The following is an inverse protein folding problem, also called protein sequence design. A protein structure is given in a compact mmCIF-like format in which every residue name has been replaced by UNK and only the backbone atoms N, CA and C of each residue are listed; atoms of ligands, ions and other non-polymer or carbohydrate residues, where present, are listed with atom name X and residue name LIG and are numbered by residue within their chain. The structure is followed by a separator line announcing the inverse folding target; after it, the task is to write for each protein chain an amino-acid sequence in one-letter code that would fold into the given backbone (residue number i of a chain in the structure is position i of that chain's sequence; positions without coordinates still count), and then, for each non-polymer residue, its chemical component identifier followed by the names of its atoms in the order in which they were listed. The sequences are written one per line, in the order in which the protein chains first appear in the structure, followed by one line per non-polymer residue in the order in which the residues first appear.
data_IF_604592876323
#
_entry.id   IF_604592876323
#
_cell.length_a   1.000
_cell.length_b   1.000
_cell.length_c   1.000
_cell.angle_alpha   90.00
_cell.angle_beta   90.00
_cell.angle_gamma   90.00
#
_symmetry.space_group_name_H-M   'P 1'
#
loop_
_entity.id
_entity.type
_entity.pdbx_description
1 polymer ?
#
# COMPACT_ATOMS: atom_id res chain seq x y z
N UNK A 1 10.59 2.32 -22.47
CA UNK A 1 10.16 2.04 -21.73
C UNK A 1 11.48 2.20 -20.32
N UNK A 2 10.84 2.17 -19.40
CA UNK A 2 11.35 2.65 -17.87
C UNK A 2 11.82 1.61 -16.95
N UNK A 3 13.01 1.79 -16.73
CA UNK A 3 13.35 0.31 -15.61
C UNK A 3 13.55 1.13 -14.32
N UNK A 4 13.30 1.06 -13.27
CA UNK A 4 13.55 1.41 -11.97
C UNK A 4 14.01 0.49 -10.96
N UNK A 5 15.72 0.82 -10.57
CA UNK A 5 16.24 -0.52 -10.04
C UNK A 5 16.10 -0.45 -8.29
N UNK A 6 16.44 -1.34 -7.76
CA UNK A 6 16.49 -1.87 -6.44
C UNK A 6 16.60 -0.19 -5.77
N UNK A 7 17.66 -0.03 -5.98
CA UNK A 7 18.35 1.57 -4.91
C UNK A 7 17.61 2.67 -5.56
N UNK A 8 16.92 2.73 -6.60
CA UNK A 8 16.25 3.78 -6.77
C UNK A 8 14.77 4.06 -6.32
N UNK A 9 14.35 5.30 -6.69
CA UNK A 9 12.95 5.54 -5.81
C UNK A 9 13.07 6.51 -4.76
N UNK A 10 11.67 7.29 -4.43
CA UNK A 10 12.15 8.48 -4.06
C UNK A 10 10.85 8.12 -2.25
N UNK A 11 12.08 8.67 -1.05
CA UNK A 11 10.89 8.52 -0.01
C UNK A 11 10.06 9.40 -0.03
N UNK A 12 9.15 8.75 0.90
CA UNK A 12 7.80 9.63 0.95
C UNK A 12 6.75 9.51 2.26
N UNK A 13 6.20 10.28 2.43
CA UNK A 13 5.34 10.05 3.31
C UNK A 13 3.61 9.81 3.19
N UNK A 14 3.07 8.65 3.51
CA UNK A 14 1.59 8.61 2.96
C UNK A 14 0.86 9.06 4.15
N UNK A 15 -0.11 10.23 3.62
CA UNK A 15 -1.14 10.44 4.78
C UNK A 15 -2.04 9.74 5.43
N UNK A 16 -2.08 9.76 7.06
CA UNK A 16 -2.69 8.08 7.63
C UNK A 16 -2.11 7.11 7.98
N UNK A 17 -1.00 7.26 7.62
CA UNK A 17 -0.22 6.44 7.65
C UNK A 17 1.07 6.47 8.60
N UNK A 18 1.15 5.04 9.29
CA UNK A 18 2.15 4.98 10.70
C UNK A 18 2.75 3.73 10.96
N UNK A 19 4.00 3.85 11.25
CA UNK A 19 5.17 3.05 11.43
C UNK A 19 5.19 2.21 10.27
N UNK A 20 5.50 3.09 9.13
CA UNK A 20 6.03 3.05 7.65
C UNK A 20 6.86 3.56 7.32
N UNK A 21 7.41 2.86 6.49
CA UNK A 21 8.53 3.66 5.34
C UNK A 21 8.44 3.41 3.96
N UNK A 22 7.46 4.33 3.21
CA UNK A 22 7.72 3.73 1.77
C UNK A 22 8.26 4.66 1.05
N UNK A 23 8.63 3.80 -0.63
CA UNK A 23 9.34 4.48 -1.25
C UNK A 23 8.55 4.20 -2.97
N UNK A 24 8.28 5.75 -3.75
CA UNK A 24 7.62 5.28 -4.57
C UNK A 24 8.78 5.47 -5.98
N UNK A 25 8.59 4.27 -6.36
CA UNK A 25 9.25 3.46 -7.51
C UNK A 25 9.02 4.06 -9.11
N UNK A 26 7.52 4.54 -8.97
CA UNK A 26 6.88 5.08 -10.36
C UNK A 26 5.76 6.11 -9.86
N UNK A 27 6.25 7.43 -10.21
CA UNK A 27 4.74 8.19 -10.23
C UNK A 27 4.21 8.82 -11.22
N UNK A 28 3.48 9.69 -11.15
CA UNK A 28 2.44 10.44 -12.17
C UNK A 28 3.58 10.85 -13.23
N UNK A 29 4.69 11.25 -13.25
CA UNK A 29 5.78 12.12 -14.14
C UNK A 29 6.24 11.27 -14.70
N UNK A 30 6.19 9.78 -14.41
CA UNK A 30 6.76 8.50 -15.12
C UNK A 30 5.58 7.49 -15.84
N UNK A 31 4.41 7.68 -15.56
CA UNK A 31 3.46 6.89 -16.05
C UNK A 31 2.15 7.94 -16.62
N UNK A 32 1.18 7.81 -17.20
CA UNK A 32 0.17 7.83 -17.45
C UNK A 32 -0.97 8.68 -16.22
N UNK A 33 -0.95 7.52 -15.54
CA UNK A 33 -1.69 6.71 -14.62
C UNK A 33 -1.67 5.97 -13.47
N UNK A 34 -0.39 5.29 -13.83
CA UNK A 34 -0.21 4.47 -12.61
C UNK A 34 1.02 5.00 -11.78
N UNK A 35 1.04 4.82 -10.09
CA UNK A 35 1.76 4.63 -9.05
C UNK A 35 2.35 3.75 -8.56
N UNK A 36 3.10 3.49 -8.37
CA UNK A 36 3.73 2.43 -7.64
C UNK A 36 4.79 2.50 -6.54
N UNK A 37 4.85 1.75 -5.63
CA UNK A 37 4.84 2.29 -4.39
C UNK A 37 5.77 1.10 -3.53
N UNK A 38 6.60 0.72 -2.80
CA UNK A 38 7.14 -0.25 -2.04
C UNK A 38 6.82 0.55 -0.65
N UNK A 39 6.03 0.07 0.26
CA UNK A 39 5.76 0.45 1.92
C UNK A 39 6.11 -0.85 2.75
N UNK A 40 7.05 -0.75 3.25
CA UNK A 40 7.41 -1.40 4.59
C UNK A 40 6.87 -0.94 5.50
N UNK A 41 5.75 -1.60 6.56
CA UNK A 41 5.24 -1.04 7.57
C UNK A 41 5.99 -2.35 9.08
N UNK A 42 6.64 -1.37 9.99
CA UNK A 42 6.69 -1.98 10.82
C UNK A 42 6.20 -2.67 11.99
N UNK A 43 6.20 -3.38 12.78
CA UNK A 43 5.05 -4.08 13.72
C UNK A 43 4.50 -2.73 14.43
N UNK A 44 3.30 -3.25 14.82
CA UNK A 44 2.31 -1.66 15.29
C UNK A 44 2.16 -0.90 14.12
N UNK A 45 2.72 -1.00 13.05
CA UNK A 45 2.44 0.00 11.86
C UNK A 45 0.60 -0.22 11.64
N UNK A 46 0.00 0.86 10.98
CA UNK A 46 -1.02 1.02 10.59
C UNK A 46 -1.09 1.87 9.44
N UNK A 47 -2.69 1.92 9.21
CA UNK A 47 -3.29 2.75 8.28
C UNK A 47 -4.73 3.26 8.85
N UNK A 48 -5.40 4.71 9.24
CA UNK A 48 -6.34 5.17 9.30
C UNK A 48 -7.33 4.70 7.97
N UNK A 49 -8.27 4.69 8.94
CA UNK A 49 -9.55 4.41 7.85
C UNK A 49 -9.38 5.84 6.48
N UNK A 50 -9.51 5.99 5.47
CA UNK A 50 -9.36 7.09 4.69
C UNK A 50 -9.54 5.85 3.48
N UNK A 51 -9.98 7.06 1.97
CA UNK A 51 -10.05 6.60 0.49
C UNK A 51 -9.37 7.36 -0.06
N UNK A 52 -10.06 7.76 -1.40
CA UNK A 52 -9.09 7.96 -2.83
C UNK A 52 -9.79 8.00 -3.62
N UNK A 53 -10.26 8.73 -4.62
CA UNK A 53 -11.07 8.57 -5.90
C UNK A 53 -10.14 7.69 -6.91
N UNK A 54 -9.05 7.08 -7.02
CA UNK A 54 -8.06 6.31 -7.37
C UNK A 54 -8.27 4.85 -7.01
N UNK A 55 -8.60 3.65 -7.79
CA UNK A 55 -8.09 2.60 -7.41
C UNK A 55 -6.89 2.39 -6.76
N UNK A 56 -6.95 1.18 -6.15
CA UNK A 56 -5.51 0.49 -5.54
C UNK A 56 -5.43 -0.70 -5.07
N UNK A 57 -4.09 -1.04 -5.34
CA UNK A 57 -3.74 -2.67 -4.91
C UNK A 57 -3.23 -2.84 -4.34
N UNK A 58 -3.07 -3.76 -3.28
CA UNK A 58 -1.68 -4.43 -2.42
C UNK A 58 -1.12 -5.18 -2.62
N UNK A 59 -0.40 -5.71 -3.20
CA UNK A 59 0.45 -7.31 -3.34
C UNK A 59 1.16 -7.53 -2.06
N UNK A 60 1.61 -8.31 -1.11
CA UNK A 60 1.99 -8.44 0.48
C UNK A 60 2.97 -9.06 -0.24
N UNK A 61 4.20 -8.86 -0.37
CA UNK A 61 5.85 -9.27 -0.59
C UNK A 61 5.76 -10.23 0.80
N UNK A 62 5.66 -9.88 2.32
CA UNK A 62 6.24 -10.70 3.46
C UNK A 62 5.39 -9.82 4.45
N UNK A 63 5.28 -10.87 5.32
CA UNK A 63 4.91 -10.16 6.69
C UNK A 63 3.28 -10.52 6.58
N UNK A 64 2.66 -9.82 7.99
CA UNK A 64 1.25 -10.00 7.76
C UNK A 64 0.40 -8.77 8.04
N UNK A 65 -1.20 -8.48 7.61
CA UNK A 65 -1.83 -7.67 7.75
C UNK A 65 -3.35 -8.18 7.99
N UNK A 66 -3.59 -7.04 8.67
CA UNK A 66 -5.37 -6.86 8.62
C UNK A 66 -6.36 -5.78 7.65
N UNK A 67 -6.96 -6.19 6.68
CA UNK A 67 -7.47 -4.78 6.31
C UNK A 67 -8.55 -4.86 6.86
N UNK A 68 -9.69 -3.52 6.52
CA UNK A 68 -10.84 -3.35 6.61
C UNK A 68 -11.58 -2.45 6.28
N UNK A 69 -12.66 -2.40 5.15
CA UNK A 69 -13.02 -1.15 4.54
C UNK A 69 -14.21 -0.53 5.30
N UNK A 70 -15.01 0.23 5.14
CA UNK A 70 -16.17 0.82 5.83
C UNK A 70 -17.15 0.15 5.60
N UNK A 71 -17.78 -0.89 4.56
CA UNK A 71 -18.79 -1.38 5.16
C UNK A 71 -18.54 -2.58 5.67
N UNK A 72 -17.52 -2.60 6.67
CA UNK A 72 -17.47 -3.89 7.64
C UNK A 72 -16.23 -5.03 7.25
N UNK A 73 -16.23 -5.20 5.57
CA UNK A 73 -15.39 -6.55 5.03
C UNK A 73 -14.06 -6.36 5.74
N UNK A 74 -13.86 -8.20 6.16
CA UNK A 74 -12.40 -7.66 6.91
C UNK A 74 -11.59 -8.76 6.29
N UNK A 75 -10.39 -8.63 6.19
CA UNK A 75 -9.56 -10.04 5.74
C UNK A 75 -7.90 -9.47 6.41
N UNK A 76 -7.64 -10.69 7.01
CA UNK A 76 -6.38 -10.99 7.19
C UNK A 76 -5.52 -11.27 6.17
N UNK A 77 -4.31 -10.59 5.63
CA UNK A 77 -3.58 -10.99 4.00
C UNK A 77 -2.22 -11.27 4.95
N UNK A 78 -1.67 -11.69 4.04
CA UNK A 78 -0.32 -12.72 4.17
C UNK A 78 0.37 -12.57 2.71
N UNK A 79 1.62 -13.27 2.71
CA UNK A 79 3.00 -12.83 1.44
C UNK A 79 2.37 -13.99 0.59
N UNK A 80 1.78 -13.23 -0.54
CA UNK A 80 1.39 -13.82 -1.92
C UNK A 80 -0.18 -13.61 -2.30
N UNK A 81 -1.05 -12.67 -1.26
CA UNK A 81 -2.22 -12.47 -0.95
C UNK A 81 -2.21 -10.64 -1.86
N UNK A 82 -3.41 -10.53 -2.89
CA UNK A 82 -3.60 -9.19 -3.20
C UNK A 82 -4.89 -9.21 -2.57
N UNK A 83 -4.97 -7.76 -2.34
CA UNK A 83 -6.32 -6.85 -2.31
C UNK A 83 -6.46 -5.80 -2.84
N UNK A 84 -7.82 -5.52 -3.51
CA UNK A 84 -8.18 -4.40 -4.18
C UNK A 84 -9.53 -3.33 -3.26
N UNK A 85 -8.35 -2.21 -3.41
CA UNK A 85 -10.17 -1.33 -3.56
C UNK A 85 -10.68 -0.22 -4.70
N UNK A 86 -11.85 -0.04 -4.63
CA UNK A 86 -12.31 0.64 -5.57
C UNK A 86 -12.31 2.21 -5.76
N UNK A 87 -11.98 3.16 -6.59
CA UNK A 87 -12.62 4.12 -6.33
C UNK A 87 -13.11 4.74 -5.84
N UNK A 88 -12.33 5.70 -4.36
CA UNK A 88 -13.97 6.13 -3.11
C UNK A 88 -13.72 5.12 -2.31
N UNK A 89 -13.36 4.08 -2.28
CA UNK A 89 -13.51 3.00 -1.03
C UNK A 89 -12.38 3.36 0.04
N UNK A 90 -13.09 3.24 1.32
CA UNK A 90 -12.36 3.62 2.35
C UNK A 90 -11.93 2.51 3.39
N UNK A 91 -10.96 2.48 3.38
CA UNK A 91 -10.34 1.57 4.41
C UNK A 91 -9.27 1.83 5.41
N UNK A 92 -9.21 0.80 6.28
CA UNK A 92 -8.10 0.87 7.43
C UNK A 92 -7.08 -0.35 7.19
N UNK A 93 -5.78 -0.42 8.14
CA UNK A 93 -4.98 -1.97 8.11
C UNK A 93 -4.16 -1.65 9.23
N UNK A 94 -4.20 -2.89 9.75
CA UNK A 94 -3.16 -2.90 11.10
C UNK A 94 -1.90 -4.40 10.66
N UNK A 95 -0.96 -4.05 11.19
CA UNK A 95 -0.05 -4.96 11.08
C UNK A 95 -0.01 -6.11 11.93
N UNK A 96 0.03 -7.02 11.77
CA UNK A 96 -0.36 -8.66 12.80
C UNK A 96 1.30 -9.10 12.97
N UNK A 97 1.48 -9.45 13.74
CA UNK A 97 2.85 -10.11 13.93
C UNK A 97 3.66 -9.25 14.98
N UNK A 98 5.21 -10.09 14.37
CA UNK A 98 6.43 -9.44 15.13
C UNK A 98 7.74 -8.69 13.90
N UNK A 99 6.98 -9.28 12.33
CA UNK A 99 7.45 -8.93 11.17
C UNK A 99 7.31 -7.61 10.61
N UNK A 100 8.02 -7.09 10.05
CA UNK A 100 8.01 -6.28 9.36
C UNK A 100 6.76 -6.51 7.91
N UNK A 101 5.90 -5.57 7.64
CA UNK A 101 4.88 -6.10 6.72
C UNK A 101 5.69 -5.28 5.02
N UNK A 102 5.98 -5.97 4.16
CA UNK A 102 6.44 -5.07 3.24
C UNK A 102 5.10 -5.35 2.08
N UNK A 103 4.64 -4.12 1.49
CA UNK A 103 3.49 -4.18 0.46
C UNK A 103 4.05 -3.43 -0.89
N UNK A 104 3.81 -4.01 -2.00
CA UNK A 104 3.72 -3.17 -3.50
C UNK A 104 2.18 -2.78 -3.30
N UNK A 105 2.33 -1.51 -3.39
CA UNK A 105 1.20 -0.43 -3.37
C UNK A 105 1.15 -0.11 -4.96
N UNK A 106 0.14 -0.34 -5.64
CA UNK A 106 -0.51 0.22 -7.16
C UNK A 106 -1.48 0.98 -6.96
N UNK A 107 -1.35 1.83 -7.59
CA UNK A 107 -2.62 3.05 -7.74
C UNK A 107 -2.51 3.58 -8.69
N UNK A 108 -3.95 3.29 -9.92
CA UNK A 108 -4.47 3.99 -10.62
C UNK A 108 -5.22 5.26 -10.95
N UNK A 109 -4.86 6.32 -11.23
CA UNK A 109 -5.28 7.26 -10.92
C UNK A 109 -6.95 7.71 -12.16
N UNK A 110 -7.90 7.55 -11.60
CA UNK A 110 -9.44 7.67 -12.41
C UNK A 110 -9.01 9.47 -13.64
#
# INVERSE_FOLDING_TARGET
MKVVRKNEGVVYEAPLHFNVWSIRKLSDKDTQRLSVSLSHFLPNGYVDMSGSPSEKMYYILGGSMVVKNKAGEEATLQAGDIVYFASGEEREGHIVGNEVCTILVCIVKS
#
